data_IF_622094496346
#
_entry.id   IF_622094496346
#
_cell.length_a   1.000
_cell.length_b   1.000
_cell.length_c   1.000
_cell.angle_alpha   90.00
_cell.angle_beta   90.00
_cell.angle_gamma   90.00
#
_symmetry.space_group_name_H-M   'P 1'
#
loop_
_entity.id
_entity.type
_entity.pdbx_description
1 polymer ?
#
# COMPACT_ATOMS: atom_id res chain seq x y z
N UNK A 1 -26.91 10.88 -22.31
CA UNK A 1 -26.15 9.70 -23.20
C UNK A 1 -24.97 9.77 -22.82
N UNK A 2 -24.53 8.55 -21.95
CA UNK A 2 -23.20 8.30 -21.54
C UNK A 2 -23.07 7.57 -22.77
N UNK A 3 -21.51 8.31 -23.43
CA UNK A 3 -21.18 6.89 -24.34
C UNK A 3 -20.90 5.72 -23.95
N UNK A 4 -21.16 4.64 -24.80
CA UNK A 4 -20.97 3.15 -24.76
C UNK A 4 -19.88 2.96 -25.69
N UNK A 5 -18.91 2.21 -24.52
CA UNK A 5 -18.03 2.28 -25.18
C UNK A 5 -18.24 0.51 -25.81
N UNK A 6 -17.85 -0.18 -27.13
CA UNK A 6 -18.00 -1.64 -27.45
C UNK A 6 -18.19 -2.14 -26.91
N UNK A 7 -17.77 -2.51 -25.34
CA UNK A 7 -18.10 -3.59 -24.14
C UNK A 7 -19.62 -3.04 -23.56
N UNK A 8 -19.97 -2.43 -23.63
CA UNK A 8 -21.08 -1.73 -22.94
C UNK A 8 -20.73 -1.07 -21.38
N UNK A 9 -19.36 -0.26 -21.38
CA UNK A 9 -18.70 0.30 -21.13
C UNK A 9 -18.88 1.68 -20.46
N UNK A 10 -19.48 2.07 -19.56
CA UNK A 10 -19.07 3.84 -19.65
C UNK A 10 -18.05 4.11 -19.64
N UNK A 11 -17.61 5.67 -19.43
CA UNK A 11 -16.08 6.23 -19.64
C UNK A 11 -15.62 6.19 -18.05
N UNK A 12 -16.48 6.33 -16.96
CA UNK A 12 -16.38 6.36 -15.70
C UNK A 12 -16.06 4.70 -15.01
N UNK A 13 -16.64 3.94 -15.60
CA UNK A 13 -16.03 2.33 -15.21
C UNK A 13 -14.55 1.94 -16.25
N UNK A 14 -14.38 2.51 -17.22
CA UNK A 14 -13.16 2.77 -17.86
C UNK A 14 -12.01 2.97 -17.01
N UNK A 15 -12.33 4.70 -16.71
CA UNK A 15 -12.06 5.19 -15.92
C UNK A 15 -11.02 5.09 -14.48
N UNK A 16 -12.28 4.42 -13.81
CA UNK A 16 -11.82 3.54 -12.61
C UNK A 16 -11.33 2.13 -12.60
N UNK A 17 -11.00 1.09 -13.46
CA UNK A 17 -10.81 0.01 -14.32
C UNK A 17 -9.19 0.22 -14.56
N UNK A 18 -8.92 1.80 -14.80
CA UNK A 18 -7.66 2.25 -14.94
C UNK A 18 -6.98 2.50 -14.36
N UNK A 19 -7.44 3.25 -12.81
CA UNK A 19 -7.20 3.99 -11.56
C UNK A 19 -6.69 5.56 -12.12
N UNK A 20 -7.72 5.90 -13.34
CA UNK A 20 -8.11 7.33 -13.30
C UNK A 20 -8.22 8.12 -12.23
N UNK A 21 -7.48 8.62 -11.45
CA UNK A 21 -8.30 9.27 -10.14
C UNK A 21 -8.56 10.73 -10.95
N UNK A 22 -8.61 11.34 -11.49
CA UNK A 22 -9.02 12.73 -12.03
C UNK A 22 -10.46 12.60 -12.62
N UNK A 23 -10.79 11.48 -13.82
CA UNK A 23 -12.05 11.11 -14.02
C UNK A 23 -12.68 10.69 -12.68
N UNK A 24 -12.54 9.48 -12.11
CA UNK A 24 -13.27 8.98 -10.59
C UNK A 24 -13.96 10.10 -9.83
N UNK A 25 -12.83 11.18 -9.67
CA UNK A 25 -13.28 12.52 -8.47
C UNK A 25 -14.58 13.39 -8.89
N UNK A 26 -14.36 13.42 -10.33
CA UNK A 26 -16.06 13.79 -11.52
C UNK A 26 -17.20 12.93 -10.70
N UNK A 27 -17.33 12.20 -10.61
CA UNK A 27 -17.83 10.88 -10.28
C UNK A 27 -18.75 11.55 -8.53
N UNK A 28 -17.61 12.39 -8.05
CA UNK A 28 -18.37 12.97 -6.86
C UNK A 28 -18.61 14.24 -7.02
N UNK A 29 -18.58 15.15 -8.19
CA UNK A 29 -18.97 15.96 -8.41
C UNK A 29 -19.82 16.43 -8.89
N UNK A 30 -20.41 15.09 -9.81
CA UNK A 30 -21.38 14.85 -10.58
C UNK A 30 -22.79 14.60 -9.41
N UNK A 31 -23.05 14.67 -8.25
CA UNK A 31 -23.80 14.82 -7.43
C UNK A 31 -24.36 13.63 -7.56
N UNK A 32 -25.75 14.19 -7.25
CA UNK A 32 -27.05 13.15 -7.57
C UNK A 32 -27.16 11.94 -8.25
N UNK A 33 -26.90 12.34 -9.50
CA UNK A 33 -26.87 11.24 -10.83
C UNK A 33 -25.67 10.05 -10.78
N UNK A 34 -24.72 10.55 -9.58
CA UNK A 34 -23.55 9.13 -9.79
C UNK A 34 -24.31 7.87 -9.46
N UNK A 35 -25.84 7.98 -8.30
CA UNK A 35 -26.19 6.44 -8.01
C UNK A 35 -27.12 5.71 -9.45
N UNK A 36 -27.08 6.53 -10.64
CA UNK A 36 -27.48 5.83 -11.92
C UNK A 36 -26.51 5.44 -12.47
N UNK A 37 -25.34 6.39 -12.53
CA UNK A 37 -23.84 5.72 -13.61
C UNK A 37 -23.73 4.80 -12.76
N UNK A 38 -23.53 4.38 -11.07
CA UNK A 38 -23.16 3.31 -10.93
C UNK A 38 -24.25 1.70 -10.83
N UNK A 39 -25.44 1.82 -11.36
CA UNK A 39 -26.43 0.80 -11.74
C UNK A 39 -25.97 0.49 -13.30
N UNK A 40 -25.05 0.94 -13.61
CA UNK A 40 -24.89 0.26 -15.32
C UNK A 40 -23.85 -1.04 -15.03
N UNK A 41 -23.38 -2.27 -15.98
CA UNK A 41 -23.11 -3.38 -15.50
C UNK A 41 -22.67 -3.28 -17.16
N UNK A 42 -21.70 -3.92 -17.50
CA UNK A 42 -21.09 -4.80 -18.70
C UNK A 42 -22.01 -6.31 -19.33
N UNK A 43 -21.62 -6.38 -20.23
CA UNK A 43 -22.03 -7.28 -20.68
C UNK A 43 -21.86 -8.72 -19.86
N UNK A 44 -21.43 -8.97 -18.49
CA UNK A 44 -21.11 -10.18 -18.23
C UNK A 44 -21.99 -9.99 -16.77
N UNK A 45 -22.93 -8.92 -16.27
CA UNK A 45 -23.30 -7.94 -15.36
C UNK A 45 -22.49 -7.67 -14.40
N UNK A 46 -21.05 -7.44 -14.43
CA UNK A 46 -20.10 -6.86 -13.81
C UNK A 46 -20.26 -5.27 -13.22
N UNK A 47 -20.72 -4.61 -12.11
CA UNK A 47 -20.42 -3.62 -11.57
C UNK A 47 -19.23 -2.92 -11.99
N UNK A 48 -19.06 -1.77 -11.14
CA UNK A 48 -17.68 -0.66 -11.48
C UNK A 48 -17.05 -1.61 -10.20
N UNK A 49 -17.46 -2.26 -9.50
CA UNK A 49 -16.42 -2.85 -8.44
C UNK A 49 -16.34 -4.67 -9.09
N UNK A 50 -16.64 -5.21 -9.34
CA UNK A 50 -16.14 -6.26 -9.75
C UNK A 50 -15.35 -6.30 -11.50
N UNK A 51 -15.35 -4.99 -11.74
CA UNK A 51 -14.52 -4.55 -13.11
C UNK A 51 -13.43 -3.95 -12.39
N UNK A 52 -13.18 -3.45 -10.83
CA UNK A 52 -12.26 -3.46 -10.50
C UNK A 52 -11.35 -4.62 -9.88
N UNK A 53 -11.81 -5.69 -9.41
CA UNK A 53 -11.48 -6.89 -8.94
C UNK A 53 -10.58 -7.52 -9.89
N UNK A 54 -11.40 -7.81 -11.02
CA UNK A 54 -10.84 -8.02 -11.78
C UNK A 54 -9.66 -7.58 -12.87
N UNK A 55 -9.55 -6.25 -12.59
CA UNK A 55 -8.40 -5.48 -13.47
C UNK A 55 -6.95 -5.68 -12.79
N UNK A 56 -7.66 -5.37 -11.20
CA UNK A 56 -6.16 -5.82 -9.57
C UNK A 56 -5.07 -6.47 -10.28
N UNK A 57 -5.25 -7.51 -10.71
CA UNK A 57 -4.36 -8.64 -11.08
C UNK A 57 -3.13 -8.06 -12.24
N UNK A 58 -3.96 -7.19 -13.63
CA UNK A 58 -3.26 -7.30 -14.30
C UNK A 58 -2.47 -5.27 -14.07
N UNK A 59 -3.15 -4.55 -13.54
CA UNK A 59 -2.75 -3.62 -12.96
C UNK A 59 -1.14 -3.58 -12.10
N UNK A 60 -1.08 -4.90 -11.42
CA UNK A 60 -0.54 -5.39 -10.51
C UNK A 60 1.39 -5.86 -11.80
N UNK A 61 0.73 -6.50 -12.44
CA UNK A 61 1.39 -7.36 -12.98
C UNK A 61 2.59 -5.62 -14.00
N UNK A 62 1.66 -4.56 -14.94
CA UNK A 62 2.73 -3.35 -15.32
C UNK A 62 3.27 -2.92 -14.23
N UNK A 63 3.18 -2.96 -13.00
CA UNK A 63 4.00 -2.34 -12.14
C UNK A 63 5.08 -3.15 -11.76
N UNK A 64 6.14 -2.57 -11.39
CA UNK A 64 7.10 -3.66 -10.97
C UNK A 64 7.63 -3.49 -9.13
N UNK A 65 6.47 -3.92 -8.48
CA UNK A 65 6.92 -3.83 -7.48
C UNK A 65 5.66 -4.33 -6.92
N UNK A 66 5.36 -5.82 -7.04
CA UNK A 66 4.07 -6.74 -7.10
C UNK A 66 3.75 -6.99 -5.28
N UNK A 67 4.41 -6.42 -3.70
CA UNK A 67 3.93 -6.69 -2.98
C UNK A 67 3.15 -5.27 -1.98
N UNK A 68 3.40 -4.43 -2.51
CA UNK A 68 2.81 -3.08 -2.31
C UNK A 68 1.91 -2.85 -2.54
N UNK A 69 1.22 -3.19 -4.10
CA UNK A 69 -0.04 -2.94 -4.76
C UNK A 69 -1.04 -3.82 -4.54
N UNK A 70 -0.94 -5.13 -3.75
CA UNK A 70 -2.06 -5.36 -3.27
C UNK A 70 -2.65 -4.98 -2.33
N UNK A 71 -2.05 -3.86 -1.39
CA UNK A 71 -2.93 -3.47 -0.60
C UNK A 71 -3.50 -2.27 -1.02
N UNK A 72 -2.66 -1.57 -2.12
CA UNK A 72 -2.79 -0.28 -3.08
C UNK A 72 -4.20 -0.48 -3.61
N UNK A 73 -4.59 -1.85 -4.24
CA UNK A 73 -5.27 -2.28 -5.20
C UNK A 73 -6.47 -2.58 -3.89
N UNK A 74 -6.71 -2.87 -2.89
CA UNK A 74 -7.27 -3.16 -2.10
C UNK A 74 -8.09 -1.90 -1.21
N UNK A 75 -7.45 -1.15 -1.08
CA UNK A 75 -7.86 0.63 -1.03
C UNK A 75 -7.99 1.15 -1.89
N UNK A 76 -7.80 0.83 -3.60
CA UNK A 76 -8.52 1.18 -4.22
C UNK A 76 -10.17 0.72 -4.70
N UNK A 77 -9.92 -0.67 -4.29
CA UNK A 77 -11.15 -1.55 -4.12
C UNK A 77 -11.99 -0.68 -3.21
N UNK A 78 -11.85 -0.64 -1.86
CA UNK A 78 -12.86 -0.42 -0.51
C UNK A 78 -12.56 1.43 -0.96
N UNK A 79 -12.25 2.19 -1.84
CA UNK A 79 -12.95 3.49 -2.24
C UNK A 79 -13.97 3.50 -3.23
N UNK A 80 -14.27 2.68 -4.10
CA UNK A 80 -14.96 2.80 -4.93
C UNK A 80 -16.08 1.82 -4.30
N UNK A 81 -16.10 1.45 -3.28
CA UNK A 81 -16.57 0.59 -2.34
C UNK A 81 -17.64 1.33 -1.82
N UNK A 82 -17.20 2.16 -1.34
CA UNK A 82 -17.64 3.52 -0.50
C UNK A 82 -18.61 4.31 -1.44
N UNK A 83 -18.19 4.75 -2.71
CA UNK A 83 -19.01 5.43 -3.50
C UNK A 83 -20.25 4.73 -3.80
N UNK A 84 -19.97 3.20 -4.32
CA UNK A 84 -21.06 2.22 -4.41
C UNK A 84 -22.64 2.38 -3.70
N UNK A 85 -23.74 2.29 -4.23
CA UNK A 85 -25.04 1.94 -2.98
C UNK A 85 -24.75 1.04 -2.22
N UNK A 86 -25.36 0.62 -0.99
CA UNK A 86 -25.39 -0.57 -0.74
C UNK A 86 -25.67 -1.78 -1.22
N UNK A 87 -26.76 -1.45 -2.33
CA UNK A 87 -27.50 -2.79 -2.39
C UNK A 87 -26.59 -3.41 -4.03
N UNK A 88 -25.62 -2.52 -4.24
CA UNK A 88 -24.28 -2.84 -5.54
C UNK A 88 -23.26 -3.40 -4.80
N UNK A 89 -22.94 -3.43 -3.63
CA UNK A 89 -21.70 -3.88 -3.30
C UNK A 89 -22.14 -5.52 -3.16
N UNK A 90 -22.98 -5.81 -2.62
CA UNK A 90 -23.44 -7.40 -3.00
C UNK A 90 -23.67 -7.98 -3.69
N UNK A 91 -24.04 -7.43 -5.01
CA UNK A 91 -24.54 -7.53 -6.22
C UNK A 91 -23.87 -8.69 -6.95
N UNK A 92 -24.94 -9.83 -7.27
CA UNK A 92 -23.73 -11.06 -8.10
C UNK A 92 -23.76 -10.71 -9.50
N UNK A 93 -22.88 -10.78 -10.47
CA UNK A 93 -22.27 -11.55 -11.55
C UNK A 93 -22.90 -12.07 -12.18
N UNK A 94 -23.10 -12.44 -13.57
CA UNK A 94 -23.75 -13.65 -14.42
C UNK A 94 -23.21 -14.87 -13.83
N UNK A 95 -21.72 -15.44 -13.27
CA UNK A 95 -20.95 -16.01 -12.69
C UNK A 95 -22.05 -16.24 -11.47
N UNK A 96 -22.57 -15.21 -10.69
CA UNK A 96 -23.01 -15.75 -9.17
C UNK A 96 -21.93 -14.97 -7.93
N UNK A 97 -20.79 -14.60 -8.56
CA UNK A 97 -20.04 -14.57 -7.43
C UNK A 97 -20.23 -12.49 -7.14
N UNK A 98 -20.49 -12.35 -5.99
CA UNK A 98 -19.71 -11.16 -5.14
C UNK A 98 -19.04 -10.28 -5.79
N UNK A 99 -18.67 -8.78 -5.78
CA UNK A 99 -17.12 -7.73 -6.45
C UNK A 99 -15.78 -8.61 -5.35
N UNK A 100 -16.04 -8.82 -4.51
CA UNK A 100 -14.96 -8.92 -2.88
C UNK A 100 -14.84 -11.16 -3.75
N UNK A 101 -15.42 -11.32 -3.72
CA UNK A 101 -15.82 -13.04 -4.09
C UNK A 101 -14.15 -12.66 -5.36
N UNK A 102 -14.70 -12.15 -6.36
CA UNK A 102 -14.31 -11.72 -7.78
C UNK A 102 -12.84 -11.49 -7.18
N UNK A 103 -13.03 -9.85 -6.49
CA UNK A 103 -11.41 -9.48 -6.19
C UNK A 103 -10.37 -10.56 -5.76
N UNK A 104 -10.77 -11.48 -4.55
CA UNK A 104 -10.08 -12.63 -3.62
C UNK A 104 -9.60 -13.55 -5.00
N UNK A 105 -10.27 -14.23 -5.41
CA UNK A 105 -10.59 -15.27 -6.61
C UNK A 105 -9.50 -14.60 -7.38
N UNK A 106 -8.93 -13.37 -7.90
CA UNK A 106 -8.21 -13.12 -8.85
C UNK A 106 -6.96 -12.92 -8.32
N UNK A 107 -6.83 -12.22 -7.41
CA UNK A 107 -5.38 -11.72 -6.46
C UNK A 107 -5.13 -12.67 -5.82
N UNK A 108 -5.60 -13.96 -5.34
CA UNK A 108 -5.00 -14.93 -4.88
C UNK A 108 -3.70 -15.32 -4.53
N UNK A 109 -3.23 -15.32 -6.02
CA UNK A 109 -1.74 -15.71 -6.01
C UNK A 109 -1.05 -14.11 -5.70
N UNK A 110 -1.72 -13.51 -5.97
CA UNK A 110 0.05 -11.90 -5.57
C UNK A 110 -0.13 -11.48 -4.25
N UNK A 111 -1.60 -11.99 -3.65
CA UNK A 111 -1.56 -12.14 -2.01
C UNK A 111 -0.66 -12.77 -1.32
N UNK A 112 -0.77 -14.26 -1.73
CA UNK A 112 -0.18 -15.31 -1.49
C UNK A 112 1.84 -15.16 -1.72
N UNK A 113 2.24 -14.40 -2.69
CA UNK A 113 3.62 -14.23 -3.28
C UNK A 113 4.23 -12.96 -2.52
N UNK A 114 2.81 -11.98 -1.90
CA UNK A 114 3.39 -10.62 -1.30
C UNK A 114 3.87 -11.36 0.29
N UNK A 115 2.69 -12.06 1.06
CA UNK A 115 2.89 -12.38 2.15
C UNK A 115 4.34 -13.09 2.18
N UNK A 116 4.38 -14.14 1.17
CA UNK A 116 5.66 -14.71 1.46
C UNK A 116 6.84 -14.06 1.61
N UNK A 117 6.59 -13.18 0.55
CA UNK A 117 8.16 -12.21 0.38
C UNK A 117 8.25 -11.33 1.86
N UNK A 118 6.99 -10.48 2.11
CA UNK A 118 7.22 -10.23 3.64
C UNK A 118 7.51 -11.41 4.94
N UNK A 119 7.32 -12.25 4.55
CA UNK A 119 7.45 -13.44 5.54
C UNK A 119 9.13 -13.63 5.27
N UNK A 120 9.58 -13.66 4.54
CA UNK A 120 11.52 -13.83 3.95
C UNK A 120 11.97 -12.78 4.61
N UNK A 121 11.30 -11.38 4.25
CA UNK A 121 12.05 -10.17 5.19
C UNK A 121 12.16 -10.16 6.62
N UNK A 122 10.84 -10.43 7.03
CA UNK A 122 10.71 -10.63 8.61
C UNK A 122 11.98 -11.57 9.29
N UNK A 123 11.88 -12.72 8.62
CA UNK A 123 13.11 -13.59 9.13
C UNK A 123 14.26 -12.89 9.24
N UNK A 124 14.64 -12.58 7.64
CA UNK A 124 15.93 -11.77 7.40
C UNK A 124 16.35 -10.96 8.58
N UNK A 125 15.29 -9.60 8.89
CA UNK A 125 14.90 -8.57 9.99
C UNK A 125 15.33 -9.08 11.20
N UNK A 126 14.22 -10.04 12.24
CA UNK A 126 14.34 -10.70 13.07
C UNK A 126 15.81 -11.59 13.61
N UNK A 127 16.44 -12.43 11.98
CA UNK A 127 18.26 -12.58 12.49
C UNK A 127 19.32 -11.57 12.96
N UNK A 128 18.33 -10.46 12.14
CA UNK A 128 19.69 -9.27 12.02
C UNK A 128 19.68 -8.84 12.92
N UNK A 129 18.35 -8.64 13.76
CA UNK A 129 17.98 -7.73 15.00
C UNK A 129 18.70 -8.67 15.98
N UNK A 130 18.59 -10.28 15.71
CA UNK A 130 18.86 -11.27 17.01
C UNK A 130 20.20 -11.12 17.51
N UNK A 131 21.43 -11.34 16.07
CA UNK A 131 22.67 -10.99 16.21
C UNK A 131 22.92 -10.15 16.38
N UNK A 132 22.41 -8.74 15.86
CA UNK A 132 22.65 -7.52 16.63
C UNK A 132 22.69 -7.38 18.18
N UNK A 133 22.01 -8.07 18.50
CA UNK A 133 21.48 -7.70 20.01
C UNK A 133 22.34 -8.76 20.85
N UNK A 134 22.66 -9.87 20.42
CA UNK A 134 23.44 -10.29 20.94
C UNK A 134 24.84 -10.07 21.07
N UNK A 135 25.21 -9.52 19.63
CA UNK A 135 26.82 -9.51 19.67
C UNK A 135 26.61 -7.72 20.58
N UNK A 136 25.71 -7.01 21.12
CA UNK A 136 25.42 -5.75 22.03
C UNK A 136 26.18 -6.51 23.28
N UNK A 137 25.63 -6.87 23.46
CA UNK A 137 25.47 -7.96 25.15
C UNK A 137 26.56 -8.85 25.25
N UNK A 138 27.18 -9.68 24.43
CA UNK A 138 28.43 -10.42 24.48
C UNK A 138 29.65 -9.85 24.67
N UNK A 139 29.99 -8.85 25.48
CA UNK A 139 30.90 -7.89 25.15
C UNK A 139 32.50 -8.93 26.18
N UNK A 140 33.19 -9.23 25.53
CA UNK A 140 34.84 -10.13 25.85
C UNK A 140 34.71 -9.17 27.32
N UNK A 141 35.18 -9.90 27.97
CA UNK A 141 35.31 -9.29 29.37
C UNK A 141 34.25 -8.66 30.60
N UNK A 142 32.97 -8.70 30.35
CA UNK A 142 31.66 -8.22 30.83
C UNK A 142 31.68 -6.75 31.18
N UNK A 143 31.08 -6.29 31.82
CA UNK A 143 30.91 -5.04 32.55
C UNK A 143 31.19 -4.37 33.92
N UNK A 144 31.90 -2.86 34.06
CA UNK A 144 32.11 -2.59 35.15
C UNK A 144 30.99 -2.73 36.13
N UNK A 145 30.99 -3.57 37.49
CA UNK A 145 29.59 -3.12 37.93
C UNK A 145 29.22 -1.36 38.38
N UNK A 146 30.67 -0.95 38.94
CA UNK A 146 30.26 0.28 39.07
C UNK A 146 30.21 1.77 38.39
N UNK A 147 29.88 1.54 36.95
CA UNK A 147 29.79 2.51 36.00
C UNK A 147 28.70 1.82 34.62
N UNK A 148 28.46 0.16 35.00
CA UNK A 148 28.32 -0.10 33.78
C UNK A 148 28.82 0.03 32.08
N UNK A 149 30.19 0.40 32.32
CA UNK A 149 30.52 0.53 30.91
C UNK A 149 31.68 -1.30 30.73
N UNK A 150 31.38 -1.56 29.47
CA UNK A 150 32.21 -2.72 29.04
C UNK A 150 33.86 -2.74 29.36
N UNK A 151 34.04 -3.57 30.33
CA UNK A 151 35.71 -3.32 30.88
C UNK A 151 36.82 -3.43 29.66
N UNK A 152 36.30 -3.84 28.37
CA UNK A 152 36.98 -4.34 27.14
C UNK A 152 37.51 -2.81 26.57
N UNK A 153 36.70 -2.03 26.35
CA UNK A 153 36.62 -0.57 26.05
C UNK A 153 37.52 0.28 27.04
N UNK A 154 37.56 0.14 28.09
CA UNK A 154 38.54 0.79 29.24
C UNK A 154 40.54 -0.19 28.84
N UNK A 155 40.17 -1.46 28.53
CA UNK A 155 41.49 -1.88 27.94
C UNK A 155 42.10 -1.16 26.91
N UNK A 156 41.28 -1.50 25.81
CA UNK A 156 41.47 -0.68 24.71
C UNK A 156 42.36 0.76 24.78
N UNK A 157 42.05 1.41 25.44
CA UNK A 157 42.42 3.07 25.47
C UNK A 157 43.12 3.04 26.13
N UNK A 158 43.65 2.00 27.55
CA UNK A 158 44.89 1.79 27.93
C UNK A 158 45.59 1.77 27.35
N UNK A 159 45.98 0.53 26.27
CA UNK A 159 46.87 0.26 25.27
C UNK A 159 47.26 1.45 24.16
N UNK A 160 46.41 2.40 24.32
CA UNK A 160 46.65 3.51 23.01
C UNK A 160 45.56 3.11 22.13
N UNK A 161 44.96 2.07 21.58
CA UNK A 161 44.59 1.44 20.48
C UNK A 161 42.43 2.39 20.35
N UNK A 162 42.69 3.32 20.96
CA UNK A 162 41.14 3.83 20.63
C UNK A 162 40.48 4.22 19.34
N UNK A 163 41.75 3.93 18.32
CA UNK A 163 40.47 3.53 17.43
C UNK A 163 39.65 2.54 16.86
N UNK A 164 40.13 1.20 17.69
CA UNK A 164 39.77 -0.05 17.35
C UNK A 164 38.20 -0.01 17.49
N UNK A 165 37.30 0.52 18.90
CA UNK A 165 36.11 0.40 18.63
C UNK A 165 35.70 1.76 17.61
N UNK A 166 36.30 2.44 17.30
CA UNK A 166 35.41 3.52 16.47
C UNK A 166 35.07 2.85 15.18
N UNK A 167 36.08 1.95 14.54
CA UNK A 167 36.51 1.00 13.53
C UNK A 167 35.18 0.11 13.04
N UNK A 168 34.84 -0.81 14.73
CA UNK A 168 34.31 -2.08 14.71
C UNK A 168 32.97 -1.38 14.78
N UNK A 169 32.43 -0.44 15.51
CA UNK A 169 31.13 0.29 15.57
C UNK A 169 30.85 1.15 14.35
N UNK A 170 31.64 1.92 13.35
CA UNK A 170 31.48 2.11 11.77
C UNK A 170 31.17 0.48 11.17
N UNK A 171 31.87 -0.33 11.50
CA UNK A 171 31.56 -1.76 10.78
C UNK A 171 29.93 -1.96 10.56
N UNK A 172 30.01 -2.09 12.48
CA UNK A 172 28.47 -2.53 13.01
C UNK A 172 27.64 -2.05 12.35
N UNK A 173 27.65 -0.77 12.08
CA UNK A 173 26.40 0.39 11.45
C UNK A 173 25.74 0.01 10.18
N UNK A 174 27.09 -0.21 9.24
CA UNK A 174 26.66 -0.47 7.83
C UNK A 174 25.93 -0.92 7.18
N UNK A 175 25.71 -2.32 7.87
CA UNK A 175 24.46 -3.52 7.58
C UNK A 175 22.98 -2.91 7.99
N UNK A 176 23.19 -2.14 9.56
CA UNK A 176 21.75 -1.43 9.84
C UNK A 176 20.95 -0.61 8.85
N UNK A 177 22.34 0.33 9.12
CA UNK A 177 21.78 1.28 7.73
C UNK A 177 21.54 0.93 6.79
N UNK A 178 22.10 -0.13 6.32
CA UNK A 178 21.54 -0.62 4.29
C UNK A 178 20.54 -0.65 4.55
N UNK A 179 20.33 -1.94 5.92
CA UNK A 179 18.43 -2.82 6.15
C UNK A 179 17.54 -1.97 6.40
N UNK A 180 17.76 -0.69 7.08
CA UNK A 180 17.26 0.71 7.10
C UNK A 180 16.70 1.48 5.60
N UNK A 181 17.70 1.37 5.26
CA UNK A 181 17.36 2.08 3.75
C UNK A 181 17.05 1.47 2.88
N UNK A 182 17.11 0.06 2.88
CA UNK A 182 16.34 -1.10 1.59
C UNK A 182 14.92 -0.92 2.35
N UNK A 183 14.31 -1.28 3.79
CA UNK A 183 13.01 -1.06 4.40
C UNK A 183 12.11 0.12 4.09
N UNK A 184 13.06 1.25 4.11
CA UNK A 184 12.81 2.77 4.37
C UNK A 184 11.40 3.20 3.45
N UNK A 185 11.83 2.74 2.19
CA UNK A 185 11.09 3.17 0.99
C UNK A 185 9.94 2.55 0.82
N UNK A 186 9.83 1.20 1.33
CA UNK A 186 8.43 0.37 1.43
C UNK A 186 7.73 0.45 2.51
N UNK A 187 7.93 1.23 3.46
CA UNK A 187 7.49 1.90 5.24
C UNK A 187 6.90 3.39 4.67
N UNK A 188 7.59 3.75 4.29
CA UNK A 188 7.44 5.54 3.42
C UNK A 188 6.38 4.77 2.31
N UNK A 189 6.38 4.18 1.64
CA UNK A 189 4.99 3.50 0.38
C UNK A 189 3.98 2.95 1.58
N UNK A 190 4.00 2.51 2.38
CA UNK A 190 2.93 1.53 3.18
C UNK A 190 2.67 2.64 3.86
N UNK A 191 3.27 3.80 4.45
CA UNK A 191 2.20 4.87 5.36
C UNK A 191 1.71 5.94 4.43
N UNK A 192 2.42 6.38 3.53
CA UNK A 192 1.72 7.01 2.22
C UNK A 192 0.70 6.46 1.48
N UNK A 193 0.71 4.73 1.39
CA UNK A 193 -0.84 4.48 1.03
C UNK A 193 -1.59 4.59 2.23
N UNK A 194 -1.77 3.94 3.67
CA UNK A 194 -2.54 4.16 4.30
C UNK A 194 -2.63 5.94 4.71
N UNK A 195 -1.64 7.09 4.53
CA UNK A 195 -1.87 8.63 5.13
C UNK A 195 -2.92 8.93 3.56
N UNK A 196 -2.48 8.47 2.45
CA UNK A 196 -2.77 9.50 1.24
C UNK A 196 -4.27 8.55 0.55
N UNK A 197 -4.18 7.71 0.80
CA UNK A 197 -5.85 7.26 0.61
C UNK A 197 -6.56 8.19 1.67
N UNK A 198 -6.55 8.71 2.22
CA UNK A 198 -7.64 9.72 3.46
C UNK A 198 -7.76 10.97 2.48
N UNK A 199 -6.76 10.86 2.29
CA UNK A 199 -6.03 12.48 1.31
C UNK A 199 -6.72 12.86 -0.15
N UNK A 200 -6.14 11.47 -0.36
CA UNK A 200 -6.85 11.51 -2.08
C UNK A 200 -7.41 11.36 -2.80
N UNK A 201 -8.55 11.08 -2.06
CA UNK A 201 -10.26 10.54 -2.99
C UNK A 201 -11.15 11.60 -2.38
N UNK A 202 -10.75 12.64 -1.44
CA UNK A 202 -11.75 13.75 -1.16
C UNK A 202 -11.55 14.21 -2.46
N UNK A 203 -12.44 15.35 -3.12
CA UNK A 203 -12.78 16.32 -4.13
C UNK A 203 -12.48 17.40 -2.97
N UNK A 204 -11.37 18.41 -3.08
CA UNK A 204 -11.28 19.74 -2.81
C UNK A 204 -12.89 20.54 -2.86
N UNK A 205 -13.62 20.35 -1.99
CA UNK A 205 -14.39 21.35 -2.09
C UNK A 205 -14.23 22.89 -2.73
N UNK A 206 -14.38 22.63 -4.38
CA UNK A 206 -14.99 23.88 -5.46
C UNK A 206 -16.14 24.01 -5.45
N UNK A 207 -16.64 24.41 -4.72
CA UNK A 207 -18.10 25.23 -4.70
C UNK A 207 -17.84 25.99 -5.60
N UNK A 208 -18.27 25.68 -7.02
CA UNK A 208 -18.52 26.52 -8.58
C UNK A 208 -20.34 26.92 -8.07
N UNK A 209 -20.59 27.72 -7.40
CA UNK A 209 -22.06 28.25 -7.35
C UNK A 209 -21.75 28.73 -8.68
N UNK A 210 -22.69 28.64 -9.64
CA UNK A 210 -23.07 29.32 -10.61
C UNK A 210 -23.54 30.76 -9.82
N UNK A 211 -22.82 31.96 -10.11
CA UNK A 211 -23.64 33.36 -10.01
C UNK A 211 -25.05 33.08 -10.94
N UNK A 212 -25.82 32.98 -10.16
CA UNK A 212 -27.10 33.96 -11.21
C UNK A 212 -27.20 35.46 -11.33
N UNK A 213 -27.15 35.55 -12.63
CA UNK A 213 -27.44 36.92 -12.98
C UNK A 213 -28.66 37.27 -13.30
N UNK A 214 -29.44 38.02 -12.87
CA UNK A 214 -30.96 38.68 -12.79
C UNK A 214 -30.85 39.88 -12.13
N UNK A 215 -30.74 41.28 -12.52
CA UNK A 215 -31.82 41.87 -12.96
C UNK A 215 -32.53 42.89 -12.25
#
# INVERSE_FOLDING_TARGET
>A
MLFEHEDGLTIFQIAVMHRHQGIYNLLYEIGGSKNDICTFKDKSGNNMLHLVGKTSKEMAAKTSRASLLMQRELLWFKEVEKMMPPSLREAKNKDGQTPYELFSKENQDLVSKGLKWMKDCMVVATLIITVALAVAFTVPGGYNQEHGFPIFIHQLHSYGLKWVPILIAAFATVPVIVFALLQFPLFVDMFRSIYDSHYLFKPKKRMLYTTKPRL
#
